data_IF_341004598649
#
_entry.id   IF_341004598649
#
_cell.length_a   1.000
_cell.length_b   1.000
_cell.length_c   1.000
_cell.angle_alpha   90.00
_cell.angle_beta   90.00
_cell.angle_gamma   90.00
#
_symmetry.space_group_name_H-M   'P 1'
#
loop_
_entity.id
_entity.type
_entity.pdbx_description
1 polymer ?
#
# COMPACT_ATOMS: atom_id res chain seq x y z
N UNK A 1 -10.63 -4.78 10.83
CA UNK A 1 -10.74 -4.62 9.34
C UNK A 1 -9.13 -3.76 8.67
N UNK A 2 -8.50 -4.44 7.21
CA UNK A 2 -7.30 -3.83 7.10
C UNK A 2 -8.32 -3.11 5.75
N UNK A 3 -7.85 -1.78 5.87
CA UNK A 3 -8.40 -1.06 4.81
C UNK A 3 -6.77 -1.09 3.77
N UNK A 4 -7.18 -0.59 2.37
CA UNK A 4 -6.69 -0.64 1.62
C UNK A 4 -5.70 0.18 1.30
N UNK A 5 -4.73 -0.01 0.90
CA UNK A 5 -3.56 1.50 0.79
C UNK A 5 -3.81 2.05 -0.67
N UNK A 6 -3.79 3.23 -0.60
CA UNK A 6 -3.92 4.13 -2.06
C UNK A 6 -2.25 5.13 -2.27
N UNK A 7 -2.49 5.43 -3.53
CA UNK A 7 -1.45 6.45 -3.74
C UNK A 7 -1.40 7.79 -2.62
N UNK A 8 -0.55 8.02 -1.93
CA UNK A 8 -0.27 8.88 -0.80
C UNK A 8 -0.34 8.57 0.34
N UNK A 9 -0.70 7.40 0.98
CA UNK A 9 -1.02 6.73 2.28
C UNK A 9 0.38 7.24 2.60
N UNK A 10 -0.05 6.58 4.27
CA UNK A 10 1.72 7.12 5.08
C UNK A 10 2.02 5.78 5.16
N UNK A 11 3.29 5.82 5.75
CA UNK A 11 3.94 4.66 6.45
C UNK A 11 4.56 4.90 8.09
N UNK A 12 4.61 3.91 8.94
CA UNK A 12 5.20 4.07 10.56
C UNK A 12 6.32 4.92 10.32
N UNK A 13 7.16 5.06 8.94
CA UNK A 13 8.29 6.05 9.41
C UNK A 13 8.58 7.51 8.51
N UNK A 14 7.26 7.74 8.67
CA UNK A 14 6.85 9.22 8.05
C UNK A 14 6.74 9.53 6.70
N UNK A 15 6.62 7.95 5.77
CA UNK A 15 6.94 7.97 4.37
C UNK A 15 5.65 7.97 3.81
N UNK A 16 5.68 8.06 2.35
CA UNK A 16 4.36 8.36 1.60
C UNK A 16 4.28 6.61 0.24
N UNK A 17 3.49 6.71 0.25
CA UNK A 17 2.90 5.78 -1.06
C UNK A 17 3.12 6.27 -2.28
N UNK A 18 4.09 5.78 -3.43
CA UNK A 18 4.47 6.73 -4.56
C UNK A 18 3.53 6.75 -5.88
N UNK A 19 3.27 5.13 -5.39
CA UNK A 19 2.56 4.38 -6.91
C UNK A 19 1.48 3.67 -6.20
N UNK A 20 0.48 3.59 -7.72
CA UNK A 20 -0.55 2.91 -7.44
C UNK A 20 -0.81 1.85 -8.82
N UNK A 21 -0.52 1.10 -9.07
CA UNK A 21 -0.22 0.18 -10.12
C UNK A 21 -1.12 -0.62 -10.03
N UNK A 22 -2.47 -0.86 -9.52
CA UNK A 22 -3.44 -2.05 -9.69
C UNK A 22 -4.60 -1.43 -10.81
N UNK A 23 -4.44 -0.52 -11.40
CA UNK A 23 -5.13 -0.17 -12.69
C UNK A 23 -6.64 -0.06 -12.15
N UNK A 24 -6.83 0.35 -10.72
CA UNK A 24 -7.82 0.77 -9.67
C UNK A 24 -8.15 1.85 -8.92
N UNK A 25 -8.97 2.91 -8.98
CA UNK A 25 -9.22 3.93 -8.36
C UNK A 25 -10.12 3.35 -6.98
N UNK A 26 -9.93 3.64 -5.93
CA UNK A 26 -10.97 3.76 -4.68
C UNK A 26 -11.01 5.00 -3.83
N UNK A 27 -12.05 5.66 -4.41
CA UNK A 27 -12.58 6.54 -3.89
C UNK A 27 -11.63 8.49 -3.92
N UNK A 28 -11.45 7.57 -5.22
CA UNK A 28 -10.69 8.73 -6.11
C UNK A 28 -8.95 8.98 -6.57
N UNK A 29 -8.55 7.86 -5.74
CA UNK A 29 -6.90 7.54 -5.35
C UNK A 29 -6.67 6.19 -6.31
N UNK A 30 -5.35 5.67 -6.73
CA UNK A 30 -5.35 4.89 -7.21
C UNK A 30 -4.42 3.35 -6.02
N UNK A 31 -5.23 2.44 -6.38
CA UNK A 31 -4.70 1.49 -5.11
C UNK A 31 -3.62 0.73 -5.19
N UNK A 32 -2.81 0.59 -4.13
CA UNK A 32 -1.02 -0.01 -4.47
C UNK A 32 -1.21 -1.56 -4.27
N UNK A 33 -0.31 -2.13 -4.81
CA UNK A 33 -0.04 -3.54 -4.89
C UNK A 33 1.41 -3.56 -4.52
N UNK A 34 1.83 -5.03 -4.08
CA UNK A 34 3.06 -5.59 -3.94
C UNK A 34 3.99 -5.00 -5.19
N UNK A 35 5.19 -4.78 -4.63
CA UNK A 35 5.86 -3.70 -5.06
C UNK A 35 6.32 -2.70 -5.73
N UNK A 36 4.37 -2.24 -5.67
CA UNK A 36 4.56 -0.64 -5.66
C UNK A 36 5.74 0.25 -4.59
N UNK A 37 6.19 1.36 -5.43
CA UNK A 37 7.34 2.18 -4.84
C UNK A 37 6.34 2.81 -3.55
N UNK A 38 7.52 3.29 -2.77
CA UNK A 38 7.17 3.94 -1.33
C UNK A 38 8.20 4.83 -0.73
N UNK A 39 8.43 6.02 -0.43
CA UNK A 39 9.29 6.84 -0.10
C UNK A 39 9.39 6.20 1.21
N UNK A 40 10.69 6.42 2.26
CA UNK A 40 10.81 6.27 3.12
C UNK A 40 11.50 7.16 3.73
N UNK A 41 12.12 8.08 4.64
CA UNK A 41 12.58 9.13 4.67
C UNK A 41 14.01 8.62 5.70
N UNK A 42 13.68 7.15 6.31
CA UNK A 42 15.17 7.05 6.68
C UNK A 42 15.74 6.07 6.23
N UNK A 43 15.53 5.39 4.83
CA UNK A 43 15.88 4.22 4.01
C UNK A 43 15.97 4.97 2.64
N UNK A 44 15.47 5.37 2.32
CA UNK A 44 15.57 6.66 0.93
C UNK A 44 13.84 5.43 0.05
N UNK A 45 13.97 5.40 -0.68
CA UNK A 45 12.98 4.81 -1.97
C UNK A 45 12.80 3.48 -1.70
N UNK A 46 11.85 2.62 -1.32
CA UNK A 46 11.67 1.36 -0.87
C UNK A 46 10.27 0.96 -1.58
N UNK A 47 9.94 -0.47 -1.48
CA UNK A 47 8.87 -0.77 -2.59
C UNK A 47 7.97 -1.30 -0.99
N UNK A 48 6.93 -1.81 -1.73
CA UNK A 48 5.31 -2.85 -1.24
C UNK A 48 5.99 -4.38 -1.15
N UNK A 49 6.21 -4.87 0.12
CA UNK A 49 6.82 -5.86 0.32
C UNK A 49 5.86 -7.18 0.42
N UNK A 50 4.50 -6.72 1.05
CA UNK A 50 3.37 -7.58 0.94
C UNK A 50 2.33 -7.31 -0.01
N UNK A 51 1.35 -8.35 0.01
CA UNK A 51 0.32 -8.12 -0.52
C UNK A 51 -0.55 -9.55 -0.38
N UNK A 52 -1.96 -9.11 -0.44
CA UNK A 52 -2.98 -9.79 -0.22
C UNK A 52 -2.46 -10.74 -0.75
N UNK A 53 -3.08 -12.28 -0.70
CA UNK A 53 -2.99 -13.25 -1.40
C UNK A 53 -3.79 -13.84 -2.09
N UNK A 54 -4.99 -13.20 -1.67
CA UNK A 54 -7.13 -13.21 -1.92
C UNK A 54 -7.31 -12.11 -2.78
N UNK A 55 -7.02 -11.08 -1.89
CA UNK A 55 -7.71 -9.35 -2.84
C UNK A 55 -6.48 -9.05 -4.07
N UNK A 56 -6.85 -9.40 -5.47
CA UNK A 56 -5.99 -9.27 -6.33
C UNK A 56 -6.58 -8.59 -7.45
N UNK A 57 -5.83 -7.73 -7.98
CA UNK A 57 -6.26 -6.72 -9.10
C UNK A 57 -5.40 -6.87 -9.90
N UNK A 58 -5.90 -7.50 -11.47
CA UNK A 58 -5.23 -7.55 -12.76
C UNK A 58 -3.81 -8.42 -12.33
N UNK A 59 -4.05 -9.71 -11.69
CA UNK A 59 -2.98 -10.58 -10.75
C UNK A 59 -2.23 -9.77 -10.11
N UNK A 60 -2.14 -8.80 -9.39
CA UNK A 60 -1.35 -8.05 -8.66
C UNK A 60 -1.80 -8.26 -7.20
N UNK A 61 -1.32 -8.67 -6.17
CA UNK A 61 -1.67 -9.02 -4.44
C UNK A 61 -1.82 -7.12 -4.20
N UNK A 62 -3.16 -6.87 -3.39
CA UNK A 62 -3.45 -5.63 -3.40
C UNK A 62 -2.80 -5.48 -1.68
N UNK A 63 -2.27 -4.45 -1.73
CA UNK A 63 -1.46 -3.85 -0.47
C UNK A 63 -2.88 -3.67 0.59
N UNK A 64 -2.63 -3.55 1.79
CA UNK A 64 -3.71 -3.41 2.93
C UNK A 64 -2.90 -2.78 3.81
N UNK A 65 -3.46 -2.17 5.38
CA UNK A 65 -3.06 -1.83 6.33
C UNK A 65 -2.33 -2.91 7.21
N UNK A 66 -1.22 -2.77 7.53
CA UNK A 66 -0.22 -3.31 8.29
C UNK A 66 0.92 -4.32 7.45
N UNK A 67 0.52 -4.25 5.96
CA UNK A 67 1.81 -4.54 5.23
C UNK A 67 2.81 -3.87 5.61
N UNK A 68 4.06 -4.72 5.35
CA UNK A 68 4.98 -3.99 5.01
C UNK A 68 5.98 -3.73 4.05
N UNK A 69 6.89 -2.34 4.14
CA UNK A 69 7.81 -2.52 3.04
C UNK A 69 8.93 -3.13 3.12
N UNK A 70 9.64 -3.04 2.17
CA UNK A 70 10.94 -3.66 1.97
C UNK A 70 12.02 -3.08 3.16
N UNK A 71 11.61 -1.64 3.93
CA UNK A 71 12.59 -1.40 4.48
C UNK A 71 12.18 -1.39 6.04
N UNK A 72 10.98 -2.21 6.30
CA UNK A 72 10.45 -2.65 7.35
C UNK A 72 9.59 -1.91 8.23
N UNK A 73 9.07 -0.63 6.85
CA UNK A 73 8.00 0.56 7.53
C UNK A 73 6.57 -0.46 8.16
N UNK A 74 5.73 -0.15 8.05
CA UNK A 74 4.09 -0.83 8.06
C UNK A 74 3.50 0.73 7.34
N UNK A 75 2.48 -0.31 5.99
CA UNK A 75 2.04 0.73 5.23
C UNK A 75 0.98 1.64 6.58
N UNK A 76 0.14 2.29 6.33
CA UNK A 76 -1.00 3.06 7.09
C UNK A 76 -2.44 3.31 5.97
N UNK A 77 -3.45 2.24 6.03
CA UNK A 77 -4.23 2.86 5.33
C UNK A 77 -5.11 4.69 5.85
N UNK A 78 -5.26 5.07 4.68
CA UNK A 78 -6.19 6.41 5.06
C UNK A 78 -7.78 6.21 4.95
N UNK A 79 -8.52 4.74 4.85
CA UNK A 79 -9.51 4.62 4.12
C UNK A 79 -9.65 3.25 4.80
N UNK A 80 -9.97 2.93 6.31
CA UNK A 80 -9.60 2.19 6.95
C UNK A 80 -10.81 1.02 6.49
N UNK A 81 -12.25 1.86 6.33
CA UNK A 81 -13.83 1.34 5.96
C UNK A 81 -13.23 0.37 4.85
N UNK A 82 -12.65 0.82 3.91
CA UNK A 82 -12.13 -0.38 2.52
C UNK A 82 -10.98 -1.22 2.66
N UNK A 83 -11.84 -2.77 2.27
CA UNK A 83 -10.95 -3.58 2.24
C UNK A 83 -11.43 -4.70 2.43
N UNK A 84 -10.36 -5.18 2.93
CA UNK A 84 -10.42 -7.05 3.60
C UNK A 84 -10.90 -7.20 4.86
N UNK A 85 -12.22 -7.49 5.83
CA UNK A 85 -12.35 -7.43 7.10
C UNK A 85 -12.26 -8.50 7.72
#
# INVERSE_FOLDING_TARGET
MAGVIRLGDNTTHGGTVLEGSSGVKFMGKEVACLMDRVSCPLHGETFIAEGDDVLKVNGKPIALHGHRCGCGCILITSLPQAGRG
#
